data_IF_000469676702
#
_entry.id   IF_000469676702
#
_cell.length_a   1.000
_cell.length_b   1.000
_cell.length_c   1.000
_cell.angle_alpha   90.00
_cell.angle_beta   90.00
_cell.angle_gamma   90.00
#
_symmetry.space_group_name_H-M   'P 1'
#
loop_
_entity.id
_entity.type
_entity.pdbx_description
1 polymer ?
#
# COMPACT_ATOMS: atom_id res chain seq x y z
N UNK A 1 2.65 11.83 -5.49
CA UNK A 1 1.69 12.91 -5.67
C UNK A 1 1.97 12.78 -6.99
N UNK A 2 2.60 13.07 -8.21
CA UNK A 2 2.66 13.09 -9.46
C UNK A 2 2.07 12.37 -10.15
N UNK A 3 2.53 11.15 -9.88
CA UNK A 3 2.31 10.19 -10.50
C UNK A 3 0.52 9.75 -10.56
N UNK A 4 -0.10 9.78 -9.15
CA UNK A 4 -1.60 9.53 -9.13
C UNK A 4 -2.09 10.92 -10.27
N UNK A 5 -1.69 11.90 -10.03
CA UNK A 5 -1.79 13.48 -10.79
C UNK A 5 -1.94 12.67 -12.30
N UNK A 6 -1.02 12.26 -12.65
CA UNK A 6 -1.22 11.50 -14.17
C UNK A 6 -2.07 10.59 -14.20
N UNK A 7 -2.27 10.28 -13.83
CA UNK A 7 -3.48 8.68 -13.85
C UNK A 7 -4.94 9.97 -13.67
N UNK A 8 -4.94 11.09 -13.45
CA UNK A 8 -6.27 11.83 -13.08
C UNK A 8 -6.47 12.99 -14.81
N UNK A 9 -5.22 12.72 -15.05
CA UNK A 9 -5.28 13.70 -16.18
C UNK A 9 -5.01 13.19 -17.31
N UNK A 10 -5.04 11.43 -17.66
CA UNK A 10 -4.67 10.52 -18.14
C UNK A 10 -2.91 11.08 -18.60
N UNK A 11 -2.38 11.32 -18.39
CA UNK A 11 -1.03 11.13 -18.74
C UNK A 11 -0.34 9.94 -18.45
N UNK A 12 -0.28 9.20 -17.39
CA UNK A 12 -0.01 7.95 -16.86
C UNK A 12 -1.09 6.87 -17.43
N UNK A 13 -0.81 5.60 -17.80
CA UNK A 13 -1.39 4.45 -17.55
C UNK A 13 -1.23 3.17 -16.56
N UNK A 14 -2.28 2.61 -16.34
CA UNK A 14 -1.93 1.60 -15.38
C UNK A 14 -3.21 0.80 -16.03
N UNK A 15 -2.99 -0.44 -16.56
CA UNK A 15 -3.49 -1.87 -16.63
C UNK A 15 -4.08 -2.02 -15.64
N UNK A 16 -5.01 -2.89 -15.19
CA UNK A 16 -5.15 -4.17 -14.37
C UNK A 16 -3.51 -5.06 -14.23
N UNK A 17 -3.54 -5.14 -12.90
CA UNK A 17 -2.52 -6.37 -12.76
C UNK A 17 -3.03 -8.20 -13.37
N UNK A 18 -2.17 -9.37 -13.55
CA UNK A 18 -2.42 -10.03 -13.89
C UNK A 18 -1.71 -11.11 -13.06
N UNK A 19 -2.62 -11.98 -12.83
CA UNK A 19 -2.16 -13.12 -12.12
C UNK A 19 -2.08 -14.82 -13.39
N UNK A 20 -0.80 -15.31 -13.12
CA UNK A 20 -0.77 -16.56 -14.21
C UNK A 20 -0.08 -17.38 -13.10
N UNK A 21 -0.82 -18.97 -12.80
CA UNK A 21 -0.44 -19.90 -11.86
C UNK A 21 0.26 -20.57 -13.27
N UNK A 22 0.99 -21.30 -12.36
CA UNK A 22 2.03 -22.44 -13.35
C UNK A 22 1.19 -23.44 -13.05
N UNK A 23 1.02 -24.57 -14.30
CA UNK A 23 0.08 -25.83 -14.45
C UNK A 23 0.30 -26.48 -13.65
N UNK A 24 1.76 -26.83 -12.60
CA UNK A 24 1.77 -27.87 -12.25
C UNK A 24 1.15 -27.42 -10.41
N UNK A 25 1.09 -26.69 -10.02
CA UNK A 25 0.71 -26.06 -8.76
C UNK A 25 2.07 -25.73 -8.28
N UNK A 26 2.84 -25.42 -8.98
CA UNK A 26 3.98 -24.83 -8.50
C UNK A 26 4.73 -23.04 -8.01
N UNK A 27 3.32 -22.50 -8.15
CA UNK A 27 3.06 -21.49 -7.77
C UNK A 27 2.93 -20.21 -8.88
N UNK A 28 2.57 -19.03 -9.06
CA UNK A 28 2.11 -18.64 -9.84
C UNK A 28 2.97 -16.69 -10.26
N UNK A 29 2.97 -16.19 -10.83
CA UNK A 29 3.58 -14.83 -10.89
C UNK A 29 2.74 -13.58 -11.32
N UNK A 30 2.54 -12.78 -10.75
CA UNK A 30 2.26 -11.08 -10.79
C UNK A 30 2.57 -10.45 -11.86
N UNK A 31 2.22 -9.82 -12.82
CA UNK A 31 2.57 -8.95 -13.71
C UNK A 31 2.18 -7.53 -13.52
N UNK A 32 2.26 -6.71 -13.01
CA UNK A 32 2.32 -5.34 -12.77
C UNK A 32 2.91 -4.31 -14.25
N UNK A 33 1.94 -4.01 -14.45
CA UNK A 33 2.64 -3.10 -15.65
C UNK A 33 2.16 -1.68 -15.53
N UNK A 34 3.10 -0.53 -16.15
CA UNK A 34 2.45 0.69 -16.52
C UNK A 34 3.35 1.86 -17.18
N UNK A 35 2.53 2.51 -17.56
CA UNK A 35 3.53 4.39 -18.43
C UNK A 35 3.47 4.97 -17.70
N UNK A 36 4.18 6.02 -18.40
CA UNK A 36 4.26 7.83 -17.64
C UNK A 36 4.83 8.32 -19.24
N UNK A 37 3.85 8.55 -19.63
CA UNK A 37 3.96 9.56 -21.05
C UNK A 37 4.84 10.33 -21.18
N UNK A 38 4.59 11.52 -19.83
CA UNK A 38 5.22 12.46 -19.04
C UNK A 38 7.17 12.48 -19.11
N UNK A 39 7.30 11.40 -18.64
CA UNK A 39 8.59 11.19 -18.70
C UNK A 39 9.15 10.13 -19.64
N UNK A 40 8.47 9.75 -20.60
CA UNK A 40 8.72 8.95 -21.78
C UNK A 40 8.80 7.23 -21.61
N UNK A 41 8.07 7.37 -20.50
CA UNK A 41 9.00 5.66 -19.97
C UNK A 41 7.67 4.79 -19.55
N UNK A 42 8.00 3.25 -20.21
CA UNK A 42 6.86 2.29 -19.85
C UNK A 42 7.75 1.23 -18.99
N UNK A 43 7.23 0.28 -18.49
CA UNK A 43 7.79 -0.97 -17.89
C UNK A 43 6.35 -1.99 -17.30
N UNK A 44 7.30 -3.05 -16.39
CA UNK A 44 6.89 -3.86 -15.91
C UNK A 44 7.52 -4.30 -14.59
N UNK A 45 6.88 -4.55 -13.76
CA UNK A 45 7.46 -5.77 -12.34
C UNK A 45 6.63 -7.33 -13.02
N UNK A 46 7.57 -7.79 -12.41
CA UNK A 46 7.00 -9.44 -12.49
C UNK A 46 7.50 -9.71 -10.74
N UNK A 47 6.57 -10.67 -10.30
CA UNK A 47 6.64 -10.86 -8.78
C UNK A 47 6.41 -12.34 -8.61
N UNK A 48 7.28 -13.57 -9.03
CA UNK A 48 7.01 -14.66 -8.70
C UNK A 48 6.85 -15.45 -7.71
N UNK A 49 5.64 -16.13 -7.18
CA UNK A 49 5.74 -17.12 -5.99
C UNK A 49 6.31 -18.63 -6.62
N UNK A 50 6.76 -18.95 -5.70
CA UNK A 50 7.22 -20.07 -6.33
C UNK A 50 7.47 -20.95 -5.08
N UNK A 51 6.68 -22.24 -4.89
CA UNK A 51 6.55 -23.53 -4.08
C UNK A 51 7.63 -24.29 -4.19
N UNK A 52 8.59 -24.36 -3.24
CA UNK A 52 9.35 -25.18 -3.20
C UNK A 52 9.15 -26.53 -1.97
N UNK A 53 9.93 -27.25 -1.45
CA UNK A 53 9.65 -28.30 -0.55
C UNK A 53 10.07 -27.54 0.83
N UNK A 54 10.65 -26.05 0.65
CA UNK A 54 10.72 -25.18 2.58
C UNK A 54 10.03 -24.41 2.36
N UNK A 55 10.93 -23.43 2.10
CA UNK A 55 9.84 -21.23 2.08
C UNK A 55 9.88 -21.36 0.82
N UNK A 56 8.37 -20.81 0.60
CA UNK A 56 8.25 -20.94 -1.28
C UNK A 56 9.46 -19.13 -1.14
N UNK A 57 9.84 -19.37 -2.16
CA UNK A 57 10.25 -18.06 -2.75
C UNK A 57 9.47 -16.88 -3.32
N UNK A 58 10.21 -15.91 -3.28
CA UNK A 58 9.10 -14.75 -3.68
C UNK A 58 10.13 -13.86 -3.91
N UNK A 59 10.17 -13.06 -4.66
CA UNK A 59 11.14 -12.09 -5.50
C UNK A 59 10.11 -11.09 -6.08
N UNK A 60 11.07 -9.92 -6.76
CA UNK A 60 10.23 -8.78 -7.74
C UNK A 60 11.27 -8.27 -8.33
N UNK A 61 11.01 -8.30 -9.58
CA UNK A 61 12.11 -7.41 -10.68
C UNK A 61 11.52 -6.48 -11.59
N UNK A 62 11.75 -5.53 -11.78
CA UNK A 62 11.31 -4.53 -12.98
C UNK A 62 12.14 -4.08 -13.77
N UNK A 63 11.23 -3.86 -14.85
CA UNK A 63 11.87 -3.84 -16.36
C UNK A 63 11.61 -2.05 -16.45
N UNK A 64 12.38 -1.36 -17.05
CA UNK A 64 11.92 0.00 -17.16
C UNK A 64 12.63 0.31 -18.60
N UNK A 65 11.57 0.75 -19.49
CA UNK A 65 12.00 1.11 -20.81
C UNK A 65 11.74 2.41 -21.36
N UNK A 66 12.40 2.58 -22.62
CA UNK A 66 11.68 3.89 -23.25
C UNK A 66 11.32 3.37 -24.03
N UNK A 67 10.02 4.42 -23.89
CA UNK A 67 9.12 4.71 -25.13
C UNK A 67 9.59 5.40 -26.23
N UNK A 68 10.79 5.96 -26.23
CA UNK A 68 11.01 6.53 -27.37
C UNK A 68 11.78 5.91 -28.54
N UNK A 69 12.71 5.04 -27.86
CA UNK A 69 13.76 4.01 -28.96
C UNK A 69 12.72 2.29 -28.11
N UNK A 70 12.50 2.36 -27.49
CA UNK A 70 11.79 0.74 -27.05
C UNK A 70 13.05 -0.34 -26.45
N UNK A 71 14.25 0.42 -26.45
CA UNK A 71 15.46 -0.09 -25.49
C UNK A 71 14.98 -0.13 -23.97
N UNK A 72 15.42 -1.35 -23.35
CA UNK A 72 15.95 -1.70 -21.88
C UNK A 72 16.69 -0.27 -21.02
N UNK A 73 16.27 0.69 -20.34
CA UNK A 73 17.03 1.36 -19.40
C UNK A 73 17.06 0.90 -17.81
N UNK A 74 16.81 -0.07 -17.61
CA UNK A 74 16.67 -0.86 -16.21
C UNK A 74 16.14 -1.61 -16.12
N UNK A 75 16.98 -3.11 -15.63
CA UNK A 75 16.78 -4.28 -14.59
C UNK A 75 16.69 -4.07 -13.61
N UNK A 76 16.19 -4.17 -12.58
CA UNK A 76 16.51 -4.30 -10.70
C UNK A 76 15.77 -4.72 -10.28
N UNK A 77 16.31 -5.99 -9.07
CA UNK A 77 15.48 -6.05 -8.29
C UNK A 77 14.49 -4.84 -7.61
N UNK A 78 13.45 -5.51 -7.35
CA UNK A 78 12.57 -4.48 -6.82
C UNK A 78 11.54 -4.93 -5.33
N UNK A 79 12.06 -5.86 -4.61
CA UNK A 79 12.18 -6.32 -3.28
C UNK A 79 12.07 -4.89 -2.40
N UNK A 80 12.91 -4.14 -2.18
CA UNK A 80 12.79 -2.99 -1.64
C UNK A 80 11.76 -1.80 -2.44
N UNK A 81 12.06 -1.43 -3.52
CA UNK A 81 10.99 -0.72 -4.21
C UNK A 81 9.74 -1.02 -3.97
N UNK A 82 9.19 -2.52 -4.02
CA UNK A 82 7.84 -3.00 -3.76
C UNK A 82 7.44 -2.31 -2.07
N UNK A 83 8.34 -2.50 -1.45
CA UNK A 83 8.30 -2.36 0.13
C UNK A 83 7.98 -0.43 0.50
N UNK A 84 8.93 0.48 -0.14
CA UNK A 84 9.00 1.69 -0.42
C UNK A 84 7.81 2.55 -0.83
N UNK A 85 7.41 2.24 -2.06
CA UNK A 85 6.42 2.18 -2.56
C UNK A 85 5.23 2.03 -2.51
N UNK A 86 4.95 0.55 -1.94
CA UNK A 86 3.59 0.91 -0.92
C UNK A 86 3.47 1.91 0.49
N UNK A 87 4.46 1.36 1.05
CA UNK A 87 4.49 2.54 2.46
C UNK A 87 4.63 4.31 1.79
N UNK A 88 4.91 4.41 0.74
CA UNK A 88 4.89 5.77 0.68
C UNK A 88 3.17 5.97 -0.15
N UNK A 89 2.44 5.16 -0.79
CA UNK A 89 1.16 5.16 -1.48
C UNK A 89 0.47 5.37 0.00
N UNK A 90 0.12 4.77 0.99
CA UNK A 90 -0.42 4.62 2.16
C UNK A 90 -0.35 6.03 2.81
N UNK A 91 1.14 6.19 2.86
CA UNK A 91 1.85 7.41 3.24
C UNK A 91 0.53 8.84 2.75
N UNK A 92 0.59 8.58 1.55
CA UNK A 92 0.07 9.80 0.30
C UNK A 92 -1.81 9.58 0.82
N UNK A 93 -1.86 8.58 1.44
CA UNK A 93 -3.38 8.13 1.78
C UNK A 93 -3.86 8.73 2.87
N UNK A 94 -2.62 8.54 4.05
CA UNK A 94 -2.77 9.43 5.56
C UNK A 94 -2.98 10.43 5.24
N UNK A 95 -2.06 11.51 4.50
CA UNK A 95 -1.78 12.82 4.56
C UNK A 95 -3.32 13.65 3.92
N UNK A 96 -3.76 12.71 2.50
CA UNK A 96 -4.78 12.84 2.23
C UNK A 96 -6.47 13.10 3.04
N UNK A 97 -6.57 12.21 3.87
CA UNK A 97 -7.43 11.52 4.59
C UNK A 97 -7.43 11.64 6.24
N UNK A 98 -6.45 11.86 6.69
CA UNK A 98 -6.79 11.56 7.72
C UNK A 98 -6.43 13.28 8.59
N UNK A 99 -7.52 13.43 9.54
CA UNK A 99 -7.99 14.64 9.95
C UNK A 99 -6.07 15.37 10.26
N UNK A 100 -6.04 16.72 10.32
CA UNK A 100 -5.08 17.64 10.31
C UNK A 100 -4.49 17.37 11.97
N UNK A 101 -5.69 17.32 12.51
CA UNK A 101 -5.33 17.19 14.36
C UNK A 101 -5.17 15.98 14.47
N UNK A 102 -4.69 14.74 13.94
CA UNK A 102 -4.37 13.27 14.61
C UNK A 102 -3.08 13.41 14.81
N UNK A 103 -3.47 12.34 16.45
CA UNK A 103 -2.41 12.46 16.99
C UNK A 103 -1.82 11.21 17.46
N UNK A 104 -2.82 10.10 17.17
CA UNK A 104 -2.62 8.66 17.86
C UNK A 104 -2.29 7.74 16.57
N UNK A 105 -1.23 7.30 16.53
CA UNK A 105 -0.74 6.42 15.38
C UNK A 105 -0.85 4.61 15.59
N UNK A 106 -1.41 3.87 15.08
CA UNK A 106 -1.58 2.57 14.91
C UNK A 106 -1.08 1.70 14.39
N UNK A 107 -0.19 0.70 14.45
CA UNK A 107 0.45 -0.21 13.04
C UNK A 107 -0.02 -1.45 13.52
N UNK A 108 -0.69 -2.54 12.99
CA UNK A 108 -0.74 -3.67 12.97
C UNK A 108 0.02 -4.52 11.91
N UNK A 109 0.56 -5.51 12.71
CA UNK A 109 1.48 -6.03 11.79
C UNK A 109 3.76 -5.23 11.89
N UNK A 110 4.41 -6.46 12.05
CA UNK A 110 5.59 -5.88 12.54
C UNK A 110 6.87 -6.33 11.20
N UNK A 111 6.16 -6.63 10.13
CA UNK A 111 7.46 -6.87 8.79
C UNK A 111 8.15 -5.40 8.70
N UNK A 112 8.84 -5.88 7.12
CA UNK A 112 10.01 -4.74 6.48
C UNK A 112 9.16 -3.83 5.74
N UNK A 113 7.69 -3.94 5.54
CA UNK A 113 6.38 -3.23 4.84
C UNK A 113 6.17 -2.46 6.08
N UNK A 114 5.56 -3.05 7.25
CA UNK A 114 5.19 -1.83 8.39
C UNK A 114 6.31 -1.10 8.88
N UNK A 115 7.58 -1.43 9.09
CA UNK A 115 8.35 -0.46 9.05
C UNK A 115 8.69 0.38 8.28
N UNK A 116 8.80 0.34 6.74
CA UNK A 116 8.97 1.58 5.98
C UNK A 116 7.58 2.04 6.24
N UNK A 117 5.99 1.65 6.42
CA UNK A 117 5.29 2.63 6.54
C UNK A 117 5.60 3.72 7.98
N UNK A 118 5.72 2.83 9.07
CA UNK A 118 6.36 4.24 10.04
C UNK A 118 7.18 5.11 9.75
N UNK A 119 8.41 5.06 9.13
CA UNK A 119 8.88 5.73 8.36
C UNK A 119 8.59 7.20 8.03
N UNK A 120 7.69 6.28 6.40
CA UNK A 120 7.06 7.45 5.94
C UNK A 120 5.83 8.28 6.12
N UNK A 121 5.13 7.89 7.23
CA UNK A 121 4.39 8.76 8.48
C UNK A 121 5.06 9.57 9.40
N UNK A 122 5.94 9.45 9.98
CA UNK A 122 6.36 9.90 11.36
C UNK A 122 6.52 11.08 11.26
N UNK A 123 6.75 12.44 9.41
CA UNK A 123 6.76 13.37 9.88
C UNK A 123 5.50 13.62 9.28
N UNK A 124 4.14 13.21 9.03
CA UNK A 124 3.29 13.53 8.75
C UNK A 124 1.98 14.57 9.53
N UNK A 125 2.32 14.13 10.75
CA UNK A 125 1.55 14.71 11.92
C UNK A 125 2.17 15.22 12.93
N UNK A 126 2.21 15.66 14.31
CA UNK A 126 2.51 15.48 15.36
C UNK A 126 2.11 14.45 16.16
N UNK A 127 2.53 13.22 15.50
CA UNK A 127 2.47 12.09 16.80
C UNK A 127 2.61 11.89 18.19
N UNK A 128 2.04 12.22 19.25
CA UNK A 128 2.35 12.18 20.69
C UNK A 128 2.31 10.48 20.63
N UNK A 129 1.57 10.03 20.24
CA UNK A 129 1.50 8.69 20.50
C UNK A 129 1.70 7.26 19.14
N UNK A 130 2.55 6.51 19.30
CA UNK A 130 2.87 5.83 18.00
C UNK A 130 2.47 4.09 18.93
N UNK A 131 1.60 3.53 18.31
CA UNK A 131 1.60 2.13 18.99
C UNK A 131 2.11 0.86 18.09
N UNK A 132 2.73 0.06 18.11
CA UNK A 132 2.99 -1.46 17.37
C UNK A 132 2.08 -2.69 18.17
N UNK A 133 1.46 -3.29 17.01
CA UNK A 133 1.21 -4.48 17.72
C UNK A 133 1.55 -5.82 16.69
N UNK A 134 1.94 -6.75 16.76
CA UNK A 134 2.11 -8.19 15.90
C UNK A 134 2.29 -9.26 16.98
N UNK A 135 1.08 -9.95 16.46
CA UNK A 135 1.48 -11.80 17.62
C UNK A 135 2.84 -12.29 17.81
N UNK A 136 3.27 -11.93 16.92
CA UNK A 136 4.90 -13.29 16.75
C UNK A 136 6.18 -12.28 16.60
N UNK A 137 5.79 -10.67 17.13
CA UNK A 137 6.79 -10.05 17.39
C UNK A 137 8.18 -10.35 18.37
N UNK A 138 9.25 -10.68 17.76
CA UNK A 138 10.24 -11.40 18.04
C UNK A 138 11.22 -10.44 18.99
N UNK A 139 12.05 -10.68 19.98
CA UNK A 139 12.32 -9.39 20.74
C UNK A 139 13.61 -8.97 19.77
N UNK A 140 14.09 -9.41 18.59
CA UNK A 140 15.03 -9.00 17.76
C UNK A 140 14.09 -7.41 16.95
N UNK A 141 13.12 -7.90 16.48
CA UNK A 141 12.00 -6.70 15.67
C UNK A 141 11.87 -5.96 16.96
N UNK A 142 11.19 -6.35 17.85
CA UNK A 142 10.85 -5.22 19.22
C UNK A 142 11.93 -4.35 19.28
N UNK A 143 13.06 -4.79 19.28
CA UNK A 143 14.14 -3.69 19.86
C UNK A 143 14.36 -2.78 18.26
N UNK A 144 14.48 -3.61 16.94
CA UNK A 144 14.44 -2.22 15.80
C UNK A 144 13.36 -1.42 16.35
N UNK A 145 11.94 -1.70 16.14
CA UNK A 145 11.12 -1.04 16.54
C UNK A 145 11.60 0.13 17.47
N UNK A 146 11.56 0.22 18.94
CA UNK A 146 11.99 0.77 19.71
C UNK A 146 13.32 1.73 19.16
N UNK A 147 14.36 1.55 18.25
CA UNK A 147 15.03 2.33 17.86
C UNK A 147 14.42 3.16 16.80
N UNK A 148 13.44 3.09 15.68
CA UNK A 148 13.07 3.61 14.82
C UNK A 148 12.02 4.85 15.15
N UNK A 149 11.60 4.97 16.32
CA UNK A 149 10.95 6.08 16.80
C UNK A 149 11.05 6.58 18.42
N UNK A 150 11.36 7.32 19.20
CA UNK A 150 11.01 7.31 20.28
C UNK A 150 10.05 7.60 20.96
N UNK A 151 8.67 7.67 20.32
CA UNK A 151 7.67 7.59 20.77
C UNK A 151 7.02 6.26 20.50
N UNK A 152 7.39 5.21 19.95
CA UNK A 152 6.69 4.11 20.14
C UNK A 152 6.76 3.42 21.18
N UNK A 153 5.16 2.70 21.51
CA UNK A 153 5.36 1.32 22.28
C UNK A 153 4.94 0.58 21.53
N UNK A 154 4.88 -0.84 21.86
CA UNK A 154 4.79 -1.77 21.87
C UNK A 154 3.48 -2.10 22.57
N UNK A 155 2.68 -2.57 21.59
CA UNK A 155 1.18 -3.01 22.73
C UNK A 155 1.00 -3.94 23.12
N UNK A 156 0.63 -4.88 24.23
CA UNK A 156 0.10 -6.12 24.11
C UNK A 156 -0.83 -6.88 23.58
N UNK A 157 -1.79 -6.34 23.45
CA UNK A 157 -2.70 -6.68 22.45
C UNK A 157 -3.37 -5.98 21.00
N UNK A 158 -4.20 -6.50 20.21
CA UNK A 158 -4.82 -5.62 18.81
C UNK A 158 -5.65 -4.46 19.69
N UNK A 159 -6.25 -4.89 20.75
CA UNK A 159 -7.15 -3.84 21.20
C UNK A 159 -6.14 -2.90 22.01
N UNK A 160 -5.50 -2.92 22.62
CA UNK A 160 -4.87 -1.91 23.55
C UNK A 160 -4.40 -0.79 22.31
N UNK A 161 -3.51 -1.82 21.33
CA UNK A 161 -2.97 -1.06 19.62
C UNK A 161 -3.99 0.17 19.20
N UNK A 162 -5.34 -0.51 19.43
CA UNK A 162 -6.21 0.65 18.55
C UNK A 162 -6.99 1.65 19.69
N UNK A 163 -7.06 1.77 20.88
CA UNK A 163 -7.45 2.34 21.71
C UNK A 163 -7.14 3.96 21.79
N UNK A 164 -8.37 4.66 20.98
CA UNK A 164 -7.84 5.99 20.66
C UNK A 164 -7.24 6.26 19.63
N UNK A 165 -6.87 5.48 19.00
CA UNK A 165 -6.39 5.79 17.28
C UNK A 165 -6.77 6.48 16.71
N UNK A 166 -6.36 7.56 15.95
CA UNK A 166 -7.01 8.85 14.98
C UNK A 166 -6.29 7.72 13.61
N UNK A 167 -5.12 7.16 13.71
CA UNK A 167 -4.94 6.39 12.38
C UNK A 167 -5.00 5.12 12.30
N UNK A 168 -4.68 3.70 11.79
CA UNK A 168 -4.81 2.71 12.37
C UNK A 168 -4.17 1.90 10.72
N UNK A 169 -2.91 1.52 10.54
CA UNK A 169 -2.51 0.85 9.55
C UNK A 169 -2.27 -0.40 9.45
N UNK A 170 -2.60 -1.18 8.63
CA UNK A 170 -3.14 -2.35 8.59
C UNK A 170 -2.17 -3.02 7.42
N UNK A 171 -0.65 -3.97 8.27
CA UNK A 171 0.23 -4.12 7.16
C UNK A 171 0.72 -5.43 7.23
N UNK A 172 -0.12 -6.25 7.26
CA UNK A 172 -0.22 -7.67 7.43
C UNK A 172 -0.13 -8.69 6.43
N UNK A 173 -0.36 -10.06 5.78
CA UNK A 173 -0.82 -11.10 5.22
C UNK A 173 -1.48 -11.71 5.28
N UNK A 174 -2.49 -11.65 6.48
CA UNK A 174 -3.32 -12.16 7.22
C UNK A 174 -4.73 -12.36 5.76
N UNK A 175 -4.87 -13.74 5.87
CA UNK A 175 -6.59 -13.51 4.99
C UNK A 175 -7.79 -13.90 5.49
N UNK A 176 -7.55 -13.63 7.49
CA UNK A 176 -8.61 -12.81 8.07
C UNK A 176 -8.32 -11.73 9.05
N UNK A 177 -9.44 -11.09 9.51
CA UNK A 177 -9.47 -9.81 9.98
C UNK A 177 -8.52 -10.33 11.10
N UNK A 178 -7.89 -8.97 11.59
CA UNK A 178 -6.99 -9.12 12.59
C UNK A 178 -7.30 -7.35 13.74
N UNK A 179 -8.10 -6.92 13.62
CA UNK A 179 -8.92 -6.49 14.35
C UNK A 179 -10.42 -6.34 14.35
N UNK A 180 -10.66 -5.60 15.19
CA UNK A 180 -12.08 -5.08 15.60
C UNK A 180 -11.82 -3.38 15.35
N UNK A 181 -12.67 -2.82 14.52
CA UNK A 181 -12.94 -1.47 14.16
C UNK A 181 -13.22 -0.72 15.57
N UNK A 182 -14.05 -1.18 16.05
CA UNK A 182 -14.47 -0.64 17.00
C UNK A 182 -13.61 0.13 18.69
N UNK A 183 -12.33 -0.84 18.28
CA UNK A 183 -11.21 -0.71 19.40
C UNK A 183 -11.24 0.80 19.14
N UNK A 184 -11.54 1.39 18.06
CA UNK A 184 -10.58 2.62 18.61
C UNK A 184 -11.76 3.36 19.61
N UNK A 185 -12.94 3.30 19.59
CA UNK A 185 -13.69 3.68 20.51
C UNK A 185 -13.80 5.20 19.80
N UNK A 186 -13.70 5.69 18.72
CA UNK A 186 -13.77 6.58 17.85
C UNK A 186 -13.71 6.44 16.31
N UNK A 187 -14.80 7.37 15.62
CA UNK A 187 -14.14 7.24 14.20
C UNK A 187 -12.64 7.68 13.91
N UNK A 188 -12.05 7.21 13.16
CA UNK A 188 -10.94 6.64 12.72
C UNK A 188 -10.52 6.67 11.39
N UNK A 189 -9.20 6.64 10.71
CA UNK A 189 -8.88 6.41 9.23
C UNK A 189 -8.09 4.82 9.62
N UNK A 190 -8.85 3.71 8.85
CA UNK A 190 -8.15 2.79 8.99
C UNK A 190 -7.61 2.51 7.18
N UNK A 191 -5.88 2.00 7.43
CA UNK A 191 -5.34 1.97 5.81
C UNK A 191 -5.52 0.22 5.50
N UNK A 192 -5.24 -0.20 4.68
CA UNK A 192 -5.15 -2.02 4.35
C UNK A 192 -4.31 -2.33 3.14
N UNK A 193 -3.30 -2.78 3.10
CA UNK A 193 -2.12 -3.17 2.08
C UNK A 193 -2.08 -5.04 1.96
N UNK A 194 -3.22 -5.28 2.61
CA UNK A 194 -3.07 -6.81 2.56
C UNK A 194 -2.62 -7.55 1.26
N UNK A 195 -2.27 -8.54 1.05
CA UNK A 195 -1.79 -9.21 -0.39
C UNK A 195 -2.86 -9.25 -0.99
N UNK A 196 -2.26 -9.45 -2.50
CA UNK A 196 -3.68 -9.73 -4.12
C UNK A 196 -3.60 -11.62 -3.92
N UNK A 197 -3.70 -12.08 -2.70
CA UNK A 197 -3.78 -13.99 -2.40
C UNK A 197 -5.77 -13.49 -2.71
N UNK A 198 -6.38 -14.58 -3.01
CA UNK A 198 -8.11 -14.39 -3.28
C UNK A 198 -8.97 -14.40 -1.73
N UNK A 199 -8.70 -14.31 -0.74
CA UNK A 199 -9.37 -14.13 0.11
C UNK A 199 -8.44 -13.42 1.29
N UNK A 200 -7.13 -13.14 1.01
CA UNK A 200 -6.09 -11.84 1.75
C UNK A 200 -7.48 -10.61 1.82
N UNK A 201 -7.52 -10.26 3.62
CA UNK A 201 -8.34 -9.34 4.19
C UNK A 201 -7.58 -8.80 5.43
N UNK A 202 -7.70 -7.61 5.80
CA UNK A 202 -7.27 -7.50 7.50
C UNK A 202 -8.16 -6.79 8.34
N UNK A 203 -9.35 -6.67 7.66
CA UNK A 203 -10.27 -5.92 8.32
C UNK A 203 -11.92 -6.58 8.26
N UNK A 204 -13.03 -6.95 8.87
CA UNK A 204 -14.30 -7.45 8.25
C UNK A 204 -14.84 -7.16 7.74
N UNK A 205 -15.16 -7.85 6.82
CA UNK A 205 -15.73 -6.94 5.34
C UNK A 205 -16.83 -6.17 5.27
N UNK A 206 -17.37 -6.62 6.60
CA UNK A 206 -18.97 -5.78 6.92
C UNK A 206 -18.88 -4.21 7.56
N UNK A 207 -17.29 -4.31 7.72
CA UNK A 207 -16.96 -2.51 7.80
C UNK A 207 -17.29 -1.77 7.00
N UNK A 208 -17.38 -1.91 5.83
CA UNK A 208 -17.09 -1.00 4.17
C UNK A 208 -18.98 -0.56 4.16
N UNK A 209 -19.36 -1.30 4.78
CA UNK A 209 -21.29 -0.64 5.08
C UNK A 209 -20.83 0.40 5.81
N UNK A 210 -20.66 0.62 6.45
CA UNK A 210 -20.26 2.00 7.80
C UNK A 210 -19.33 2.97 7.68
N UNK A 211 -18.03 3.20 6.82
CA UNK A 211 -17.00 3.39 6.46
C UNK A 211 -17.48 4.67 5.15
N UNK A 212 -16.34 5.51 5.38
CA UNK A 212 -16.23 5.96 3.49
C UNK A 212 -15.04 5.53 3.25
N UNK A 213 -15.10 4.73 2.29
CA UNK A 213 -14.11 4.24 1.49
C UNK A 213 -13.62 4.22 0.23
N UNK A 214 -12.38 5.02 0.27
CA UNK A 214 -11.30 5.48 -0.75
C UNK A 214 -10.90 4.14 -1.10
N UNK A 215 -9.89 4.14 -2.49
CA UNK A 215 -8.85 2.96 -2.64
C UNK A 215 -7.37 3.84 -3.23
N UNK A 216 -6.54 3.23 -3.97
CA UNK A 216 -5.30 3.60 -4.66
C UNK A 216 -5.65 4.12 -6.15
N UNK A 217 -6.96 2.84 -6.55
CA UNK A 217 -6.97 3.00 -7.80
C UNK A 217 -8.32 2.50 -8.36
N UNK A 218 -9.51 3.37 -8.37
CA UNK A 218 -11.01 3.08 -8.50
C UNK A 218 -11.39 2.21 -9.74
N UNK A 219 -10.44 1.62 -10.92
CA UNK A 219 -10.73 0.84 -11.87
C UNK A 219 -10.44 -0.55 -11.59
N UNK A 220 -9.34 -0.37 -10.56
CA UNK A 220 -9.15 -1.81 -10.77
C UNK A 220 -9.18 -2.52 -8.95
N UNK A 221 -9.02 -1.51 -7.80
CA UNK A 221 -8.80 -2.17 -6.58
C UNK A 221 -10.33 -2.50 -6.42
N UNK A 222 -11.43 -2.46 -6.67
CA UNK A 222 -12.84 -3.01 -5.82
C UNK A 222 -12.75 -4.16 -6.83
N UNK A 223 -12.66 -4.57 -7.56
CA UNK A 223 -12.35 -6.15 -8.74
C UNK A 223 -11.65 -6.88 -7.90
N UNK A 224 -10.81 -6.36 -7.53
CA UNK A 224 -8.53 -7.14 -6.63
C UNK A 224 -9.16 -7.79 -5.77
N UNK A 225 -9.48 -6.61 -4.72
CA UNK A 225 -9.23 -6.69 -3.15
C UNK A 225 -10.24 -7.05 -2.43
N UNK A 226 -10.13 -8.44 -1.92
CA UNK A 226 -10.62 -9.07 -1.32
C UNK A 226 -11.71 -8.72 -0.67
N UNK A 227 -11.52 -7.89 0.11
CA UNK A 227 -12.58 -7.39 1.48
C UNK A 227 -13.55 -6.38 0.77
N UNK A 228 -13.79 -6.12 0.07
CA UNK A 228 -14.10 -5.14 -1.16
C UNK A 228 -14.95 -5.95 -2.10
N UNK A 229 -14.74 -7.52 -2.32
CA UNK A 229 -15.17 -8.20 -3.12
C UNK A 229 -15.96 -9.12 -1.92
N UNK A 230 -15.74 -9.55 -1.10
CA UNK A 230 -16.60 -10.47 0.29
C UNK A 230 -17.43 -9.28 0.94
N UNK A 231 -17.20 -7.99 0.93
CA UNK A 231 -18.20 -7.19 1.11
C UNK A 231 -19.47 -7.20 0.44
N UNK A 232 -19.18 -6.83 -0.87
CA UNK A 232 -20.54 -7.07 -2.12
C UNK A 232 -21.04 -8.80 -2.23
N UNK A 233 -20.55 -9.61 -1.73
CA UNK A 233 -20.83 -10.77 -1.71
C UNK A 233 -21.77 -10.92 -0.56
N UNK A 234 -21.25 -10.79 0.40
CA UNK A 234 -21.98 -11.50 1.65
C UNK A 234 -22.42 -10.28 2.59
N UNK A 235 -22.54 -8.54 2.49
CA UNK A 235 -22.96 -7.64 3.02
C UNK A 235 -24.19 -6.72 2.46
N UNK A 236 -24.00 -6.73 1.07
CA UNK A 236 -24.80 -6.15 0.20
C UNK A 236 -23.85 -4.45 0.25
N UNK A 237 -22.58 -4.36 0.16
CA UNK A 237 -22.14 -3.21 0.19
C UNK A 237 -21.57 -3.18 -1.60
N UNK A 238 -21.86 -2.20 -2.45
CA UNK A 238 -21.50 -2.00 -3.93
C UNK A 238 -19.99 -1.04 -3.55
N UNK A 239 -19.41 -1.39 -4.93
CA UNK A 239 -18.29 -0.82 -5.51
C UNK A 239 -19.25 0.91 -5.50
N UNK A 240 -20.33 1.45 -5.98
CA UNK A 240 -20.75 3.06 -5.91
C UNK A 240 -20.68 3.46 -4.88
N UNK A 241 -20.13 2.76 -3.68
CA UNK A 241 -20.08 3.61 -2.60
C UNK A 241 -18.87 3.94 -2.14
N UNK A 242 -17.96 3.85 -3.21
CA UNK A 242 -16.31 4.14 -3.16
C UNK A 242 -16.27 5.85 -3.24
N UNK A 243 -16.12 6.79 -1.99
CA UNK A 243 -16.02 8.06 -1.86
C UNK A 243 -14.94 8.49 -3.41
N UNK A 244 -13.94 8.05 -3.89
CA UNK A 244 -12.55 8.12 -4.51
C UNK A 244 -11.64 7.71 -4.48
N UNK A 245 -10.47 7.91 -5.80
CA UNK A 245 -9.42 6.97 -4.99
C UNK A 245 -8.15 8.42 -4.67
N UNK A 246 -7.09 7.52 -4.87
CA UNK A 246 -5.55 8.75 -4.96
C UNK A 246 -5.76 9.72 -6.22
N UNK A 247 -5.93 9.43 -7.15
CA UNK A 247 -6.13 10.50 -8.32
C UNK A 247 -6.80 11.27 -8.35
N UNK A 248 -8.04 11.04 -7.97
CA UNK A 248 -9.42 11.94 -7.42
C UNK A 248 -9.14 13.08 -6.53
N UNK A 249 -8.94 12.24 -5.27
CA UNK A 249 -7.94 12.95 -4.31
C UNK A 249 -6.83 14.27 -4.69
N UNK A 250 -5.82 13.54 -5.34
CA UNK A 250 -4.75 14.48 -5.67
C UNK A 250 -5.28 15.69 -6.74
N UNK A 251 -6.13 15.69 -7.48
CA UNK A 251 -6.82 16.30 -8.44
C UNK A 251 -7.97 17.29 -8.03
N UNK A 252 -8.38 16.56 -6.83
CA UNK A 252 -9.25 17.65 -5.98
C UNK A 252 -10.80 17.18 -6.51
N UNK A 253 -10.96 16.34 -7.35
CA UNK A 253 -11.97 15.48 -8.55
C UNK A 253 -13.31 14.89 -7.20
N UNK A 254 -12.72 14.23 -5.93
CA UNK A 254 -13.55 13.70 -5.73
C UNK A 254 -14.13 14.06 -3.90
N UNK A 255 -15.16 13.63 -3.43
CA UNK A 255 -15.23 14.25 -2.28
C UNK A 255 -14.05 14.06 -1.05
N UNK A 256 -13.72 15.15 -0.31
CA UNK A 256 -12.98 14.46 1.77
C UNK A 256 -14.14 13.88 2.26
N UNK A 257 -13.18 13.10 3.28
CA UNK A 257 -14.20 12.83 4.57
C UNK A 257 -14.36 13.34 5.57
N UNK A 258 -15.63 13.56 5.73
CA UNK A 258 -16.07 14.05 7.04
C UNK A 258 -15.58 13.21 8.19
N UNK A 259 -15.63 14.01 9.44
CA UNK A 259 -15.06 13.40 10.55
C UNK A 259 -16.19 12.39 11.81
N UNK A 260 -17.10 12.27 10.94
CA UNK A 260 -18.38 11.59 12.14
C UNK A 260 -18.34 10.15 11.96
N UNK A 261 -17.63 9.86 10.68
CA UNK A 261 -17.70 8.11 10.16
C UNK A 261 -15.85 8.00 9.96
N UNK A 262 -16.60 7.09 10.23
CA UNK A 262 -14.87 6.29 10.04
C UNK A 262 -14.05 5.94 8.48
N UNK A 263 -13.44 6.08 8.13
CA UNK A 263 -12.37 6.33 6.83
C UNK A 263 -12.01 4.73 6.51
N UNK A 264 -11.79 4.52 5.29
CA UNK A 264 -11.44 3.13 4.76
C UNK A 264 -10.81 3.47 4.03
N UNK A 265 -9.32 3.39 3.99
CA UNK A 265 -8.21 2.90 2.35
C UNK A 265 -7.94 1.91 2.21
N UNK A 266 -8.12 1.49 1.05
CA UNK A 266 -7.54 -0.18 0.23
C UNK A 266 -6.52 0.41 -0.76
N UNK A 267 -5.34 -0.32 -0.82
CA UNK A 267 -4.44 -0.41 -1.93
C UNK A 267 -4.07 -1.68 -2.13
N UNK A 268 -4.06 -2.02 -3.24
CA UNK A 268 -3.39 -3.33 -4.23
C UNK A 268 -2.02 -3.12 -4.62
N UNK A 269 -1.60 -1.71 -4.71
CA UNK A 269 -0.47 -1.50 -5.30
C UNK A 269 -0.91 -1.44 -6.99
N UNK A 270 0.35 -0.66 -7.57
CA UNK A 270 0.32 -0.31 -8.81
C UNK A 270 1.32 -0.33 -9.78
N UNK A 271 1.10 -1.05 -10.60
CA UNK A 271 2.43 -1.45 -11.76
C UNK A 271 2.83 0.04 -11.78
N UNK A 272 2.36 1.28 -11.59
CA UNK A 272 3.00 2.36 -12.43
C UNK A 272 3.84 2.96 -10.89
N UNK A 273 3.53 2.71 -9.97
CA UNK A 273 4.12 2.73 -8.67
C UNK A 273 5.59 2.57 -8.67
N UNK A 274 5.62 0.95 -9.13
CA UNK A 274 6.98 0.08 -9.52
C UNK A 274 8.02 0.80 -10.74
N UNK A 275 7.01 1.54 -11.98
CA UNK A 275 7.55 1.88 -13.28
C UNK A 275 8.02 3.56 -12.39
N UNK A 276 7.77 3.94 -11.62
CA UNK A 276 7.66 5.33 -11.15
C UNK A 276 9.43 4.85 -10.17
N UNK A 277 9.08 4.37 -9.31
CA UNK A 277 10.53 4.03 -8.37
C UNK A 277 11.93 3.85 -9.25
N UNK A 278 11.69 2.65 -10.15
CA UNK A 278 12.42 2.59 -11.33
C UNK A 278 12.79 3.85 -11.92
N UNK A 279 12.19 4.23 -12.39
CA UNK A 279 12.54 5.88 -13.41
C UNK A 279 13.71 6.48 -12.51
N UNK A 280 12.71 7.02 -11.07
CA UNK A 280 13.27 7.62 -10.46
C UNK A 280 14.75 7.22 -9.84
N UNK A 281 15.04 5.65 -10.00
CA UNK A 281 16.37 5.14 -9.87
C UNK A 281 17.69 5.15 -10.66
N UNK A 282 17.06 5.14 -12.13
CA UNK A 282 17.10 5.44 -13.43
C UNK A 282 18.09 6.75 -13.49
N UNK A 283 17.16 7.39 -13.40
CA UNK A 283 18.20 9.37 -12.98
C UNK A 283 18.98 9.44 -12.14
N UNK A 284 18.66 8.98 -10.87
CA UNK A 284 20.02 8.83 -9.76
C UNK A 284 20.99 8.41 -10.19
N UNK A 285 21.09 7.45 -10.97
CA UNK A 285 21.98 6.42 -11.40
C UNK A 285 22.78 7.43 -12.50
N UNK A 286 22.27 7.74 -13.43
CA UNK A 286 22.32 8.57 -14.78
C UNK A 286 23.60 9.97 -14.45
N UNK A 287 22.53 10.52 -13.28
CA UNK A 287 23.32 11.93 -12.68
C UNK A 287 24.13 11.68 -11.24
N UNK A 288 24.79 9.95 -10.89
CA UNK A 288 25.86 10.13 -10.56
C UNK A 288 27.45 9.41 -11.59
N UNK A 289 26.86 8.87 -12.73
CA UNK A 289 27.49 8.62 -13.65
C UNK A 289 28.49 9.91 -13.99
N UNK A 290 27.33 11.29 -14.64
CA UNK A 290 27.79 12.35 -15.40
C UNK A 290 28.94 12.83 -14.62
N UNK A 291 28.47 12.57 -12.93
CA UNK A 291 29.91 13.70 -11.90
C UNK A 291 31.03 12.93 -11.61
N UNK A 292 31.31 11.39 -11.93
CA UNK A 292 32.18 10.16 -12.26
C UNK A 292 33.18 10.83 -13.74
N UNK A 293 32.42 11.22 -15.01
CA UNK A 293 33.04 11.37 -16.06
C UNK A 293 33.32 12.61 -16.45
N UNK A 294 32.94 14.14 -15.01
CA UNK A 294 33.28 15.19 -15.22
C UNK A 294 34.21 15.27 -13.93
#
# INVERSE_FOLDING_TARGET
>A
TSLFRGLGDGSAVQPAQTITEFPDGGGDFITYMGAITEAGVLGAKLSPYIITDATPVITAWTALMSMQTGQPLVWCDASLLTTERTAGTTALAVDLLASASARRLSIIGSGPVALAHLHHVATLRDWLDISVYSPNLSAERAALWRQADPRLTIAPTAQDCLSGSDVVMLCTSSDAPVINPTDTGKPSLFTSISTNAPNAHEIPPSFLCDAQVYCDYLPTTPDSAADMRLAAQDHGWSKDRIQGDLAGLVCGTCVTPHSDTSVYFRSIGLGLEDIAMAHGIWKLAQAANERITS
#
